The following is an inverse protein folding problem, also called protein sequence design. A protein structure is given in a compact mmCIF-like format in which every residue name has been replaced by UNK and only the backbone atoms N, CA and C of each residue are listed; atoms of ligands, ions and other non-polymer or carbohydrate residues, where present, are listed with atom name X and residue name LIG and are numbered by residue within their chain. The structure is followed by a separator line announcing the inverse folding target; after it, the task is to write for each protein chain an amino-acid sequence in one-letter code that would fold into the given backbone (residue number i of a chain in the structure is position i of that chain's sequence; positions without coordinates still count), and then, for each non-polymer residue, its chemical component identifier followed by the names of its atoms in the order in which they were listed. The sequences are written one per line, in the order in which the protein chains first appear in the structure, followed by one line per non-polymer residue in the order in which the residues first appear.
data_IF_245325386809
#
_entry.id   IF_245325386809
#
_cell.length_a   1.000
_cell.length_b   1.000
_cell.length_c   1.000
_cell.angle_alpha   90.00
_cell.angle_beta   90.00
_cell.angle_gamma   90.00
#
_symmetry.space_group_name_H-M   'P 1'
#
loop_
_entity.id
_entity.type
_entity.pdbx_description
1 polymer ?
#
# COMPACT_ATOMS: atom_id res chain seq x y z
N UNK A 1 -10.29 12.99 5.65
CA UNK A 1 -9.78 11.63 6.39
C UNK A 1 -8.06 11.77 6.08
N UNK A 2 -8.18 11.12 7.20
CA UNK A 2 -6.29 11.30 7.66
C UNK A 2 -6.35 9.65 8.64
N UNK A 3 -5.18 8.62 8.51
CA UNK A 3 -4.97 7.61 8.85
C UNK A 3 -2.95 7.66 9.25
N UNK A 4 -2.75 6.54 9.76
CA UNK A 4 -1.30 6.30 9.79
C UNK A 4 -1.01 5.20 9.04
N UNK A 5 0.08 5.28 8.31
CA UNK A 5 0.16 4.31 7.55
C UNK A 5 2.10 3.41 8.02
N UNK A 6 2.04 2.65 8.35
CA UNK A 6 3.39 2.14 8.69
C UNK A 6 4.57 1.33 7.20
N UNK A 7 5.13 2.00 7.35
CA UNK A 7 6.50 2.06 5.86
C UNK A 7 6.93 0.52 6.77
N UNK A 8 6.72 -0.21 5.44
CA UNK A 8 7.82 -1.68 5.25
C UNK A 8 8.72 -1.83 4.63
N UNK A 9 8.50 -1.11 3.20
CA UNK A 9 9.58 -1.14 2.11
C UNK A 9 9.72 0.31 2.05
N UNK A 10 11.16 1.10 1.94
CA UNK A 10 10.86 2.41 1.27
C UNK A 10 11.22 2.49 -0.10
N UNK A 11 11.09 3.68 -0.92
CA UNK A 11 10.93 3.68 -2.05
C UNK A 11 12.19 3.16 -2.64
N UNK A 12 12.69 2.37 -3.61
CA UNK A 12 14.65 2.42 -4.28
C UNK A 12 14.47 0.86 -3.66
N UNK A 13 14.15 0.35 -2.89
CA UNK A 13 14.24 -0.88 -2.17
C UNK A 13 13.33 -2.49 -3.42
N UNK A 14 14.84 -3.46 -3.11
CA UNK A 14 14.39 -4.97 -3.79
C UNK A 14 14.10 -5.55 -2.71
N UNK A 15 14.62 -5.28 -1.52
CA UNK A 15 14.33 -6.34 -0.28
C UNK A 15 12.73 -6.21 0.48
N UNK A 16 12.24 -7.12 0.54
CA UNK A 16 10.62 -6.70 1.04
C UNK A 16 11.08 -7.04 2.51
N UNK A 17 10.43 -6.14 2.95
CA UNK A 17 10.43 -6.46 4.29
C UNK A 17 9.06 -6.32 4.91
N UNK A 18 8.91 -7.12 5.90
CA UNK A 18 7.24 -6.93 6.56
C UNK A 18 7.12 -7.06 8.60
N UNK A 19 6.71 -6.51 9.09
CA UNK A 19 6.24 -6.94 10.12
C UNK A 19 5.76 -7.94 10.94
N UNK A 20 6.38 -8.83 12.09
CA UNK A 20 6.19 -9.67 12.13
C UNK A 20 5.59 -9.21 13.65
N UNK A 21 4.18 -9.23 13.03
CA UNK A 21 3.05 -9.25 14.24
C UNK A 21 2.75 -9.80 15.61
N UNK A 22 3.66 -10.98 15.68
CA UNK A 22 3.99 -11.77 17.07
C UNK A 22 4.65 -10.56 17.65
N UNK A 23 6.08 -10.88 17.17
CA UNK A 23 7.04 -10.13 18.16
C UNK A 23 7.13 -8.67 17.37
N UNK A 24 6.73 -7.75 17.09
CA UNK A 24 6.95 -6.35 16.48
C UNK A 24 8.01 -6.19 16.06
N UNK A 25 8.80 -7.32 15.32
CA UNK A 25 10.04 -6.72 14.83
C UNK A 25 9.59 -6.75 13.11
N UNK A 26 10.95 -5.81 12.50
CA UNK A 26 10.82 -5.90 11.04
C UNK A 26 11.60 -7.22 10.72
N UNK A 27 11.51 -7.97 9.68
CA UNK A 27 11.55 -9.20 9.41
C UNK A 27 12.14 -9.22 8.03
N UNK A 28 13.03 -9.08 7.25
CA UNK A 28 13.55 -9.68 6.08
C UNK A 28 12.70 -10.85 5.52
N UNK A 29 11.59 -10.83 4.63
CA UNK A 29 10.97 -12.22 3.96
C UNK A 29 11.75 -12.24 2.90
N UNK A 30 12.17 -11.50 1.94
CA UNK A 30 13.11 -11.62 0.94
C UNK A 30 13.93 -10.59 0.06
N UNK A 31 14.65 -10.51 -0.57
CA UNK A 31 15.13 -9.82 -1.71
C UNK A 31 14.01 -9.93 -3.22
N UNK A 32 13.67 -9.72 -3.84
CA UNK A 32 12.73 -9.43 -5.02
C UNK A 32 13.50 -10.49 -6.16
N UNK A 33 12.45 -11.15 -6.94
CA UNK A 33 13.36 -11.80 -8.06
C UNK A 33 12.76 -11.41 -8.84
N UNK A 34 13.66 -9.98 -8.97
CA UNK A 34 13.32 -8.86 -9.99
C UNK A 34 14.06 -7.55 -10.67
N UNK A 35 14.21 -7.12 -11.66
CA UNK A 35 15.55 -6.21 -11.92
C UNK A 35 14.70 -4.37 -11.29
N UNK A 36 13.41 -4.49 -10.87
CA UNK A 36 12.60 -3.46 -10.54
C UNK A 36 12.87 -3.15 -9.08
N UNK A 37 12.38 -2.06 -9.10
CA UNK A 37 12.38 -1.88 -7.21
C UNK A 37 11.27 -0.71 -7.05
N UNK A 38 10.75 -0.76 -5.39
CA UNK A 38 9.46 -0.40 -5.30
C UNK A 38 9.56 0.99 -5.29
N UNK A 39 8.60 1.64 -6.38
CA UNK A 39 8.11 2.82 -6.94
C UNK A 39 8.03 3.92 -6.01
N UNK A 40 7.46 3.94 -4.38
CA UNK A 40 6.92 4.76 -3.60
C UNK A 40 7.33 3.41 -2.36
N UNK A 41 7.12 4.23 -1.22
CA UNK A 41 7.21 4.16 0.23
C UNK A 41 6.01 2.94 0.39
N UNK A 42 6.24 1.88 0.57
CA UNK A 42 5.37 1.07 0.86
C UNK A 42 4.80 0.20 2.27
N UNK A 43 3.56 -0.19 2.21
CA UNK A 43 3.36 -0.45 4.07
C UNK A 43 2.02 -1.08 4.28
N UNK A 44 1.29 -0.43 5.21
CA UNK A 44 -0.46 -0.65 5.12
C UNK A 44 -0.49 0.41 6.40
N UNK A 45 -1.79 0.52 5.97
CA UNK A 45 -2.54 1.24 7.06
C UNK A 45 -2.85 0.71 8.87
N UNK A 46 -2.50 0.87 9.51
CA UNK A 46 -2.74 0.53 10.58
C UNK A 46 -4.17 0.45 11.02
N UNK A 47 -4.59 -0.29 11.99
CA UNK A 47 -5.80 -1.16 12.37
C UNK A 47 -6.76 -1.24 11.50
N UNK A 48 -6.40 -1.80 10.08
CA UNK A 48 -7.59 -1.91 9.21
C UNK A 48 -6.99 -3.72 8.84
N UNK A 49 -8.17 -4.36 8.11
CA UNK A 49 -8.50 -5.63 7.68
C UNK A 49 -8.80 -5.23 6.22
N UNK A 50 -8.03 -6.04 5.04
CA UNK A 50 -8.24 -5.86 3.58
C UNK A 50 -8.61 -7.01 3.47
N UNK A 51 -9.64 -7.29 2.00
CA UNK A 51 -10.16 -8.31 1.82
C UNK A 51 -9.69 -9.52 1.88
N UNK A 52 -7.94 -9.41 1.81
CA UNK A 52 -7.24 -10.84 1.46
C UNK A 52 -6.96 -11.38 3.17
N UNK A 53 -7.45 -10.80 4.28
CA UNK A 53 -7.13 -10.88 5.57
C UNK A 53 -5.88 -10.40 6.33
N UNK A 54 -5.52 -9.51 5.11
CA UNK A 54 -4.07 -8.81 5.68
C UNK A 54 -4.04 -7.58 6.00
N UNK A 55 -4.09 -6.42 6.82
CA UNK A 55 -4.18 -4.58 6.57
C UNK A 55 -4.25 -4.50 5.63
N UNK A 56 -5.24 -3.85 5.25
CA UNK A 56 -4.85 -2.56 3.84
C UNK A 56 -3.44 -2.10 3.27
N UNK A 57 -3.00 -2.61 2.35
CA UNK A 57 -1.65 -2.12 1.71
C UNK A 57 -2.01 -0.76 1.22
N UNK A 58 -0.80 0.00 1.33
CA UNK A 58 -0.72 1.81 1.23
C UNK A 58 0.80 1.97 0.93
N UNK A 59 0.41 3.04 -0.35
CA UNK A 59 1.53 3.33 -1.29
C UNK A 59 1.61 4.76 -0.70
N UNK A 60 3.09 5.44 -0.16
CA UNK A 60 3.08 6.74 0.38
C UNK A 60 3.76 7.47 -0.62
N UNK A 61 3.52 8.60 -1.49
CA UNK A 61 4.34 9.32 -2.43
C UNK A 61 5.19 10.44 -1.62
N UNK A 62 6.53 10.14 -1.91
CA UNK A 62 7.53 11.02 -1.09
C UNK A 62 8.44 11.46 -1.95
N UNK A 63 9.02 12.68 -1.23
CA UNK A 63 10.39 12.96 -2.75
C UNK A 63 11.68 12.33 -2.00
N UNK A 64 11.59 11.72 -0.46
CA UNK A 64 12.91 10.95 -0.18
C UNK A 64 12.44 9.99 0.18
N UNK A 65 12.89 8.67 0.36
CA UNK A 65 12.22 7.55 0.96
C UNK A 65 12.61 7.88 2.70
N UNK A 66 11.55 7.09 3.35
CA UNK A 66 11.92 6.63 4.89
C UNK A 66 12.38 5.41 5.04
N UNK A 67 12.46 4.90 6.50
CA UNK A 67 12.59 3.73 6.63
C UNK A 67 11.78 2.68 7.11
N UNK A 68 12.17 1.23 7.18
CA UNK A 68 11.28 0.20 7.61
C UNK A 68 11.18 0.76 9.25
N UNK A 69 9.46 0.79 9.29
CA UNK A 69 8.79 1.04 10.83
C UNK A 69 8.57 2.28 10.89
N UNK A 70 8.74 3.48 9.89
CA UNK A 70 8.55 4.65 10.05
C UNK A 70 6.94 4.71 9.99
N UNK A 71 5.99 5.70 11.09
CA UNK A 71 4.76 5.99 11.11
C UNK A 71 4.68 7.24 10.22
N UNK A 72 3.89 7.04 9.18
CA UNK A 72 3.09 8.54 8.45
C UNK A 72 1.84 8.92 8.65
N UNK A 73 1.22 10.04 9.11
CA UNK A 73 0.19 10.63 8.94
C UNK A 73 -0.19 10.75 7.53
N UNK A 74 -1.28 10.28 7.01
CA UNK A 74 -1.74 10.11 5.49
C UNK A 74 -2.96 10.47 5.35
N UNK A 75 -3.17 10.80 3.80
CA UNK A 75 -4.57 10.95 3.27
C UNK A 75 -4.68 10.06 1.80
N UNK A 76 -5.99 9.35 1.68
CA UNK A 76 -5.67 8.87 0.59
C UNK A 76 -6.24 10.37 -0.76
N UNK A 77 -5.41 9.82 -1.93
CA UNK A 77 -5.43 10.35 -3.29
C UNK A 77 -6.32 9.36 -4.56
N UNK A 78 -6.05 8.24 -3.86
CA UNK A 78 -7.03 7.25 -5.32
C UNK A 78 -6.36 5.80 -4.68
N UNK A 79 -6.73 4.81 -5.63
CA UNK A 79 -6.15 3.31 -4.91
C UNK A 79 -5.88 2.97 -6.50
N UNK A 80 -5.20 2.04 -6.29
CA UNK A 80 -4.99 0.53 -7.74
C UNK A 80 -5.58 -0.78 -7.12
N UNK A 81 -5.73 -1.23 -8.18
CA UNK A 81 -6.76 -2.49 -7.09
C UNK A 81 -5.98 -3.59 -9.07
N UNK A 82 -6.10 -4.44 -7.62
CA UNK A 82 -5.29 -5.79 -8.89
C UNK A 82 -5.53 -6.83 -8.21
N UNK A 83 -5.32 -8.17 -8.76
CA UNK A 83 -5.55 -9.36 -8.27
C UNK A 83 -4.35 -10.20 -8.30
N UNK A 84 -4.12 -10.49 -7.17
CA UNK A 84 -2.71 -11.47 -7.11
C UNK A 84 -3.34 -13.28 -6.94
N UNK A 85 -2.69 -13.97 -6.42
CA UNK A 85 -3.17 -15.96 -6.49
C UNK A 85 -3.94 -15.72 -5.03
N UNK A 86 -3.74 -14.66 -4.25
CA UNK A 86 -4.68 -14.66 -3.02
C UNK A 86 -5.91 -14.50 -2.90
N UNK A 87 -6.03 -13.48 -4.48
CA UNK A 87 -7.72 -12.92 -4.66
C UNK A 87 -7.38 -11.48 -4.67
N UNK A 88 -8.11 -10.50 -4.33
CA UNK A 88 -7.99 -8.92 -4.45
C UNK A 88 -7.38 -8.55 -3.51
N UNK A 89 -6.44 -7.48 -4.26
CA UNK A 89 -5.39 -6.76 -3.43
C UNK A 89 -4.97 -5.37 -4.09
N UNK A 90 -6.29 -4.34 -3.14
CA UNK A 90 -5.95 -3.38 -2.96
C UNK A 90 -5.14 -2.79 -2.57
N UNK A 91 -4.49 -1.31 -3.02
CA UNK A 91 -3.24 -0.80 -2.70
C UNK A 91 -3.71 1.06 -2.23
N UNK A 92 -3.93 1.41 -1.30
CA UNK A 92 -4.54 3.07 -1.21
C UNK A 92 -2.84 3.67 -1.40
N UNK A 93 -3.24 4.81 -2.46
CA UNK A 93 -2.02 5.76 -2.74
C UNK A 93 -2.30 6.81 -2.17
N UNK A 94 -1.39 7.45 -1.10
CA UNK A 94 -1.33 8.29 -0.40
C UNK A 94 -0.49 9.44 -0.20
N UNK A 95 -0.88 10.11 0.31
CA UNK A 95 0.39 11.67 0.38
C UNK A 95 0.53 11.96 2.03
N UNK A 96 1.38 12.43 2.93
CA UNK A 96 1.72 12.57 3.69
C UNK A 96 0.35 13.89 4.16
N UNK A 97 -0.11 14.21 5.05
CA UNK A 97 -1.64 15.01 5.51
C UNK A 97 -0.87 16.55 5.38
N UNK A 98 0.11 16.66 5.65
CA UNK A 98 0.46 17.89 6.23
C UNK A 98 1.88 18.71 5.52
N UNK A 99 2.01 17.77 3.91
CA UNK A 99 3.24 18.21 3.57
C UNK A 99 2.32 19.04 2.50
N UNK A 100 3.07 20.42 2.88
CA UNK A 100 2.98 21.57 2.10
C UNK A 100 3.20 21.75 -0.06
N UNK A 101 4.01 20.78 -0.01
CA UNK A 101 4.67 20.60 -1.39
C UNK A 101 3.45 19.59 -1.63
N UNK A 102 2.74 18.53 -1.05
CA UNK A 102 1.79 17.51 -2.07
C UNK A 102 0.27 18.23 -1.72
N UNK A 103 0.26 19.55 -0.81
CA UNK A 103 -1.11 19.82 -1.03
C UNK A 103 -2.39 20.25 -2.28
N UNK A 104 -1.48 20.15 -3.32
CA UNK A 104 -1.95 20.17 -4.32
C UNK A 104 -2.63 18.66 -5.10
N UNK A 105 -1.94 17.42 -4.49
CA UNK A 105 -2.55 16.30 -4.92
C UNK A 105 -3.54 15.70 -3.87
N UNK A 106 -4.87 15.60 -4.83
CA UNK A 106 -6.16 15.90 -4.12
C UNK A 106 -7.01 14.65 -4.18
N UNK A 107 -6.70 14.18 -5.73
CA UNK A 107 -7.20 12.90 -6.31
C UNK A 107 -6.60 12.38 -7.05
N UNK A 108 -6.51 11.21 -7.93
CA UNK A 108 -5.98 10.22 -8.60
C UNK A 108 -5.41 11.14 -9.97
N UNK A 109 -6.41 11.88 -10.36
CA UNK A 109 -5.94 12.58 -11.88
C UNK A 109 -5.00 13.72 -11.18
N UNK A 110 -4.70 14.25 -10.12
CA UNK A 110 -3.39 15.13 -10.03
C UNK A 110 -2.20 13.96 -9.93
N UNK A 111 -1.96 13.05 -10.31
CA UNK A 111 -0.50 12.50 -10.05
C UNK A 111 0.07 12.29 -11.43
N UNK A 112 0.91 12.61 -12.17
CA UNK A 112 1.31 12.73 -13.61
C UNK A 112 1.01 11.24 -13.38
N UNK A 113 0.80 10.92 -15.06
CA UNK A 113 0.23 9.86 -16.06
C UNK A 113 1.59 8.76 -15.90
N UNK A 114 2.82 9.34 -15.77
CA UNK A 114 3.92 8.57 -16.22
C UNK A 114 4.12 8.08 -14.94
N UNK A 115 3.80 8.85 -13.71
CA UNK A 115 4.04 7.77 -11.97
C UNK A 115 3.23 6.88 -12.20
N UNK A 116 2.24 6.82 -12.55
CA UNK A 116 0.83 6.26 -12.42
C UNK A 116 1.63 4.63 -13.28
N UNK A 117 1.95 5.06 -14.29
CA UNK A 117 2.22 3.96 -15.21
C UNK A 117 3.53 2.86 -14.50
N UNK A 118 4.48 3.87 -13.83
CA UNK A 118 5.88 3.03 -13.24
C UNK A 118 4.98 1.95 -11.82
N UNK A 119 4.05 3.06 -11.39
CA UNK A 119 3.33 2.03 -10.14
C UNK A 119 3.06 1.04 -10.71
N UNK A 120 2.31 0.71 -11.55
CA UNK A 120 1.54 -0.24 -12.13
C UNK A 120 2.19 -1.54 -12.97
N UNK A 121 3.21 -0.63 -13.20
CA UNK A 121 4.47 -1.66 -14.37
C UNK A 121 5.06 -2.56 -12.96
N UNK A 122 5.46 -1.96 -11.62
CA UNK A 122 5.87 -2.42 -10.92
C UNK A 122 5.14 -3.97 -10.49
N UNK A 123 3.73 -3.55 -9.93
CA UNK A 123 3.12 -4.37 -9.90
C UNK A 123 2.99 -5.43 -10.60
N UNK A 124 3.15 -5.02 -11.99
CA UNK A 124 2.73 -6.06 -13.01
C UNK A 124 3.39 -6.98 -13.46
N UNK A 125 4.80 -6.68 -13.00
CA UNK A 125 5.96 -7.87 -12.95
C UNK A 125 7.09 -8.19 -11.74
N UNK A 126 6.97 -7.38 -10.54
CA UNK A 126 7.21 -7.92 -9.54
C UNK A 126 7.75 -9.48 -8.81
N UNK A 127 6.64 -10.06 -9.55
CA UNK A 127 6.42 -11.26 -8.87
C UNK A 127 6.58 -12.21 -10.14
N UNK A 128 6.97 -11.72 -11.46
CA UNK A 128 7.02 -12.65 -12.70
C UNK A 128 7.58 -13.88 -13.01
N UNK A 129 9.20 -13.88 -11.69
CA UNK A 129 10.26 -14.66 -12.04
C UNK A 129 9.74 -16.10 -10.37
N UNK A 130 8.68 -14.98 -10.18
CA UNK A 130 8.34 -16.26 -8.59
C UNK A 130 7.37 -17.50 -8.83
N UNK A 131 7.84 -18.65 -8.53
CA UNK A 131 6.78 -19.80 -9.61
C UNK A 131 5.65 -19.87 -8.46
N UNK A 132 4.27 -20.17 -9.04
CA UNK A 132 2.61 -19.88 -8.57
C UNK A 132 2.39 -18.30 -7.78
N UNK A 133 3.23 -17.35 -8.14
CA UNK A 133 2.59 -16.14 -8.33
C UNK A 133 2.11 -16.17 -9.62
N UNK A 134 0.99 -14.94 -9.38
CA UNK A 134 0.74 -14.17 -10.40
C UNK A 134 -0.42 -12.93 -10.01
N UNK A 135 -0.51 -11.94 -10.85
CA UNK A 135 -0.52 -10.92 -11.13
C UNK A 135 -1.79 -10.55 -11.93
N UNK A 136 -2.98 -10.31 -11.84
CA UNK A 136 -4.10 -10.04 -12.76
C UNK A 136 -4.74 -8.81 -12.57
N UNK A 137 -5.02 -8.00 -13.80
CA UNK A 137 -6.32 -6.78 -13.54
C UNK A 137 -5.32 -5.59 -13.18
N UNK A 138 -5.92 -4.72 -13.47
CA UNK A 138 -4.83 -3.35 -12.94
C UNK A 138 -6.15 -2.24 -13.32
N UNK A 139 -6.34 -1.69 -11.97
CA UNK A 139 -7.41 -0.18 -12.18
C UNK A 139 -7.11 0.55 -11.69
N UNK A 140 -7.76 1.82 -11.50
CA UNK A 140 -7.03 3.26 -11.19
C UNK A 140 -8.54 3.32 -10.28
N UNK A 141 -8.78 3.93 -9.30
CA UNK A 141 -9.64 4.62 -9.17
C UNK A 141 -9.42 5.69 -8.04
N UNK A 142 -10.26 6.64 -7.99
CA UNK A 142 -10.09 8.26 -7.10
C UNK A 142 -10.08 8.04 -5.82
N UNK A 143 -10.25 9.54 -5.15
CA UNK A 143 -9.76 9.62 -4.00
C UNK A 143 -11.25 9.12 -3.03
N UNK A 144 -12.19 8.96 -3.93
CA UNK A 144 -13.92 9.18 -3.05
C UNK A 144 -13.74 7.73 -2.80
N UNK A 145 -13.68 6.86 -4.00
CA UNK A 145 -13.57 5.44 -3.34
C UNK A 145 -12.30 4.83 -3.00
N UNK A 146 -11.31 5.06 -2.77
CA UNK A 146 -9.85 5.00 -1.90
C UNK A 146 -10.67 5.11 -0.44
N UNK A 147 -11.14 6.21 -0.27
CA UNK A 147 -11.56 6.45 1.32
C UNK A 147 -12.37 5.58 1.84
N UNK A 148 -13.70 5.06 1.05
CA UNK A 148 -14.26 3.91 1.38
C UNK A 148 -13.86 2.83 1.51
N UNK A 149 -12.81 1.98 0.74
CA UNK A 149 -12.13 1.00 1.16
C UNK A 149 -11.70 1.43 2.67
N UNK A 150 -10.97 2.36 2.98
CA UNK A 150 -10.20 2.56 4.33
C UNK A 150 -10.79 2.77 4.96
N UNK A 151 -12.26 3.18 5.26
CA UNK A 151 -13.56 2.84 6.55
C UNK A 151 -13.64 1.69 6.70
N UNK A 152 -14.25 1.18 5.35
CA UNK A 152 -14.55 -0.71 5.35
C UNK A 152 -13.61 -0.92 5.93
N UNK A 153 -12.08 -1.03 5.33
CA UNK A 153 -11.09 -1.71 5.93
C UNK A 153 -11.49 -1.60 7.98
N UNK A 154 -11.06 -0.46 8.19
CA UNK A 154 -11.32 -0.07 9.71
C UNK A 154 -12.40 -0.77 10.49
N UNK A 155 -13.71 -0.78 9.86
CA UNK A 155 -14.99 -1.56 9.97
C UNK A 155 -14.78 -2.89 10.29
N UNK A 156 -14.09 -3.65 9.30
CA UNK A 156 -14.11 -5.04 8.89
C UNK A 156 -12.90 -5.61 10.40
N UNK A 157 -12.42 -4.87 11.05
CA UNK A 157 -10.98 -4.72 11.75
C UNK A 157 -11.99 -5.16 12.89
N UNK A 158 -12.96 -4.32 12.92
CA UNK A 158 -13.69 -3.96 14.52
C UNK A 158 -14.51 -5.18 14.72
N UNK A 159 -15.30 -5.41 13.83
CA UNK A 159 -16.16 -6.57 13.30
C UNK A 159 -16.11 -8.07 13.43
N UNK A 160 -14.46 -8.25 13.20
CA UNK A 160 -13.87 -9.27 13.21
C UNK A 160 -13.47 -9.39 15.41
N UNK A 161 -13.08 -8.31 15.64
CA UNK A 161 -12.26 -8.24 17.13
C UNK A 161 -13.31 -8.24 17.96
N UNK A 162 -14.87 -7.77 17.90
CA UNK A 162 -16.08 -8.22 18.87
C UNK A 162 -15.93 -9.42 19.13
N UNK A 163 -15.81 -9.65 20.88
CA UNK A 163 -16.18 -11.09 21.05
C UNK A 163 -17.46 -11.52 20.54
N UNK A 164 -17.71 -12.50 20.46
CA UNK A 164 -19.17 -13.22 20.25
C UNK A 164 -19.30 -13.35 21.92
N UNK A 165 -20.95 -12.77 21.76
CA UNK A 165 -21.54 -13.31 22.79
C UNK A 165 -22.51 -14.53 23.48
#
# INVERSE_FOLDING_TARGET
MEFDVLVEIPKGERNKYEVDHESGRMRLDRMLFTSTQYPADYGYIENTLGLDGDPLDALVLLQSPTFPGCLIRCRAIGMFRMTDEAGGDDKVLCVPSTDPRLEHMRDINHLPKFDRLEIQHFFEVYKDLEPGKSVEGADWVGRAEAEAEVRASFQRLKDQGEPEH
#
